data_IF_332112287420
#
_entry.id   IF_332112287420
#
_cell.length_a   1.000
_cell.length_b   1.000
_cell.length_c   1.000
_cell.angle_alpha   90.00
_cell.angle_beta   90.00
_cell.angle_gamma   90.00
#
_symmetry.space_group_name_H-M   'P 1'
#
loop_
_entity.id
_entity.type
_entity.pdbx_description
1 polymer ?
#
# COMPACT_ATOMS: atom_id res chain seq x y z
N UNK A 1 17.23 -34.84 -17.84
CA UNK A 1 16.95 -34.79 -16.04
C UNK A 1 15.52 -34.72 -16.25
N UNK A 2 14.72 -35.53 -15.86
CA UNK A 2 13.52 -35.18 -15.44
C UNK A 2 13.16 -34.51 -13.82
N UNK A 3 12.65 -33.86 -13.53
CA UNK A 3 12.34 -33.27 -12.49
C UNK A 3 11.24 -33.31 -11.52
N UNK A 4 10.46 -34.15 -10.80
CA UNK A 4 9.01 -33.77 -10.12
C UNK A 4 8.97 -32.75 -8.78
N UNK A 5 8.09 -32.63 -8.61
CA UNK A 5 7.89 -31.68 -7.69
C UNK A 5 7.51 -32.62 -6.25
N UNK A 6 8.53 -33.32 -5.89
CA UNK A 6 8.88 -34.17 -4.73
C UNK A 6 9.96 -33.63 -4.19
N UNK A 7 9.68 -33.35 -2.74
CA UNK A 7 10.82 -32.98 -1.62
C UNK A 7 10.45 -34.05 -0.17
N UNK A 8 11.79 -35.11 -0.23
CA UNK A 8 11.59 -35.30 1.25
C UNK A 8 10.37 -36.35 1.31
N UNK A 9 10.03 -36.67 0.25
CA UNK A 9 8.66 -37.82 0.16
C UNK A 9 7.09 -37.31 0.03
N UNK A 10 7.19 -35.52 0.07
CA UNK A 10 5.87 -34.89 -0.41
C UNK A 10 5.83 -34.80 -1.46
N UNK A 11 4.86 -34.96 -2.03
CA UNK A 11 4.52 -33.68 -3.21
C UNK A 11 4.34 -32.35 -3.46
N UNK A 12 4.35 -32.10 -4.35
CA UNK A 12 4.08 -30.32 -4.28
C UNK A 12 3.68 -30.23 -5.25
N UNK A 13 2.78 -28.82 -5.69
CA UNK A 13 2.31 -28.90 -7.53
C UNK A 13 2.91 -27.62 -7.32
N UNK A 14 3.23 -27.55 -9.02
CA UNK A 14 3.99 -26.74 -10.01
C UNK A 14 3.79 -25.34 -9.81
N UNK A 15 3.82 -24.19 -9.32
CA UNK A 15 3.45 -22.87 -9.20
C UNK A 15 2.90 -22.36 -10.31
N UNK A 16 3.77 -22.88 -11.80
CA UNK A 16 3.67 -22.32 -12.96
C UNK A 16 2.99 -23.26 -14.34
N UNK A 17 2.19 -22.87 -14.87
CA UNK A 17 1.94 -23.53 -16.05
C UNK A 17 3.19 -24.17 -16.97
N UNK A 18 3.51 -25.47 -17.54
CA UNK A 18 4.32 -25.35 -18.62
C UNK A 18 4.49 -24.59 -19.52
N UNK A 19 3.86 -23.79 -20.30
CA UNK A 19 4.12 -22.48 -20.59
C UNK A 19 4.89 -21.36 -20.18
N UNK A 20 4.07 -21.04 -19.02
CA UNK A 20 4.73 -20.35 -17.88
C UNK A 20 6.20 -20.16 -17.61
N UNK A 21 6.67 -21.75 -17.53
CA UNK A 21 7.83 -22.35 -17.13
C UNK A 21 8.72 -22.27 -17.92
N UNK A 22 8.57 -22.52 -19.29
CA UNK A 22 9.20 -22.43 -20.38
C UNK A 22 9.66 -20.93 -20.50
N UNK A 23 8.72 -19.93 -20.44
CA UNK A 23 9.16 -18.46 -20.68
C UNK A 23 10.07 -18.00 -19.92
N UNK A 24 9.81 -18.51 -18.99
CA UNK A 24 11.08 -18.17 -17.42
C UNK A 24 12.40 -18.95 -17.54
N UNK A 25 12.53 -20.24 -17.95
CA UNK A 25 13.84 -20.20 -18.04
C UNK A 25 14.34 -19.70 -19.43
N UNK A 26 13.84 -19.45 -20.70
CA UNK A 26 13.94 -18.65 -21.76
C UNK A 26 14.96 -17.42 -21.41
N UNK A 27 13.77 -16.33 -20.16
CA UNK A 27 14.49 -15.21 -19.69
C UNK A 27 16.08 -15.46 -18.92
N UNK A 28 15.80 -16.35 -18.49
CA UNK A 28 17.33 -16.94 -17.44
C UNK A 28 16.75 -16.11 -16.09
N UNK A 29 15.19 -16.20 -15.77
CA UNK A 29 14.73 -15.86 -14.26
C UNK A 29 14.93 -17.66 -13.64
N UNK A 30 14.55 -18.71 -13.98
CA UNK A 30 15.12 -19.81 -13.63
C UNK A 30 15.96 -20.54 -13.93
N UNK A 31 16.48 -20.73 -12.65
CA UNK A 31 18.05 -21.62 -12.94
C UNK A 31 18.35 -22.95 -12.47
N UNK A 32 18.79 -23.98 -12.72
CA UNK A 32 18.79 -25.00 -12.34
C UNK A 32 20.29 -25.00 -11.61
N UNK A 33 20.58 -25.48 -10.44
CA UNK A 33 22.14 -26.00 -9.72
C UNK A 33 21.97 -26.83 -8.90
N UNK A 34 23.18 -27.40 -9.38
CA UNK A 34 23.57 -28.60 -8.61
C UNK A 34 24.07 -28.33 -7.14
N UNK A 35 23.63 -28.56 -5.92
CA UNK A 35 23.97 -28.48 -4.43
C UNK A 35 25.30 -29.41 -4.29
N UNK A 36 26.00 -28.82 -3.28
CA UNK A 36 27.55 -29.66 -3.12
C UNK A 36 26.92 -31.70 -2.46
N UNK A 37 25.92 -31.57 -2.17
CA UNK A 37 25.43 -33.12 -2.38
C UNK A 37 24.63 -33.61 -3.42
N UNK A 38 24.96 -32.89 -4.59
CA UNK A 38 24.16 -33.79 -5.55
C UNK A 38 22.93 -33.26 -6.15
N UNK A 39 22.12 -32.68 -5.18
CA UNK A 39 21.01 -32.56 -5.67
C UNK A 39 20.62 -31.14 -6.21
N UNK A 40 19.79 -31.55 -6.80
CA UNK A 40 19.61 -30.23 -7.93
C UNK A 40 18.62 -29.18 -7.27
N UNK A 41 18.58 -28.44 -7.41
CA UNK A 41 17.86 -27.01 -6.97
C UNK A 41 17.22 -26.08 -7.79
N UNK A 42 15.92 -25.63 -7.78
CA UNK A 42 15.41 -24.79 -9.29
C UNK A 42 15.60 -23.03 -8.12
N UNK A 43 15.92 -22.19 -8.84
CA UNK A 43 16.33 -20.92 -8.23
C UNK A 43 15.56 -19.69 -9.04
N UNK A 44 14.90 -19.12 -8.40
CA UNK A 44 14.27 -17.78 -8.79
C UNK A 44 15.38 -16.80 -8.77
N UNK A 45 15.33 -16.61 -9.77
CA UNK A 45 16.13 -14.79 -10.32
C UNK A 45 15.28 -13.53 -9.88
N UNK A 46 15.07 -12.72 -8.81
CA UNK A 46 14.32 -11.84 -9.04
C UNK A 46 15.27 -10.47 -9.00
N UNK A 47 15.06 -10.06 -9.87
CA UNK A 47 15.86 -8.92 -10.20
C UNK A 47 15.37 -7.77 -9.54
N UNK A 48 16.10 -6.95 -8.55
CA UNK A 48 15.80 -5.72 -7.76
C UNK A 48 15.34 -4.85 -8.52
N UNK A 49 16.18 -4.26 -9.62
CA UNK A 49 15.98 -3.52 -10.59
C UNK A 49 14.50 -3.02 -11.14
N UNK A 50 13.59 -4.14 -11.27
CA UNK A 50 12.09 -4.15 -11.68
C UNK A 50 11.14 -3.80 -11.23
N UNK A 51 12.19 -3.40 -9.43
CA UNK A 51 10.77 -2.85 -8.29
C UNK A 51 11.27 -2.08 -7.27
N UNK A 52 10.96 -0.86 -7.89
CA UNK A 52 11.40 0.59 -6.97
C UNK A 52 10.16 0.60 -5.75
N UNK A 53 10.32 -0.38 -4.58
CA UNK A 53 10.43 -0.85 -3.34
C UNK A 53 9.42 -1.87 -2.88
N UNK A 54 8.40 -2.17 -2.01
CA UNK A 54 7.73 -3.67 -1.27
C UNK A 54 6.46 -2.94 -2.65
N UNK A 55 6.27 -4.39 -2.86
CA UNK A 55 4.66 -4.69 -3.15
C UNK A 55 3.56 -4.14 -2.38
N UNK A 56 2.76 -3.91 -1.68
CA UNK A 56 1.85 -3.63 -0.79
C UNK A 56 0.91 -4.83 -0.41
N UNK A 57 1.02 -5.17 0.39
CA UNK A 57 0.50 -6.60 1.12
C UNK A 57 -1.05 -6.59 1.11
N UNK A 58 -1.82 -7.67 1.14
CA UNK A 58 -3.27 -7.84 1.03
C UNK A 58 -3.70 -7.22 2.65
N UNK A 59 -2.65 -7.86 3.27
CA UNK A 59 -3.14 -7.25 4.75
C UNK A 59 -2.25 -6.38 5.74
N UNK A 60 -2.37 -5.19 6.11
CA UNK A 60 -1.63 -4.21 6.62
C UNK A 60 -1.82 -4.21 8.02
N UNK A 61 -0.83 -4.69 9.17
CA UNK A 61 -0.56 -5.08 10.24
C UNK A 61 0.32 -4.13 11.21
N UNK A 62 0.85 -3.54 10.25
CA UNK A 62 1.76 -2.22 11.07
C UNK A 62 0.83 -1.87 11.95
N UNK A 63 2.06 -1.50 13.47
CA UNK A 63 1.46 -0.77 13.90
C UNK A 63 0.98 0.87 13.90
N UNK A 64 1.65 1.25 12.71
CA UNK A 64 1.27 2.74 11.91
C UNK A 64 -0.48 2.60 11.66
N UNK A 65 -0.72 1.52 11.04
CA UNK A 65 -2.18 1.78 11.18
C UNK A 65 -3.37 1.64 11.73
N UNK A 66 -2.79 1.80 13.28
CA UNK A 66 -3.66 1.57 14.33
C UNK A 66 -4.42 2.89 14.23
N UNK A 67 -5.73 2.86 14.28
CA UNK A 67 -6.53 4.11 14.01
C UNK A 67 -6.63 4.59 15.60
N UNK A 68 -6.64 4.09 16.93
CA UNK A 68 -6.40 4.42 17.88
C UNK A 68 -5.29 5.78 18.49
N UNK A 69 -3.87 4.95 18.22
CA UNK A 69 -2.77 6.06 18.39
C UNK A 69 -3.12 7.09 17.22
N UNK A 70 -3.06 6.62 15.80
CA UNK A 70 -3.13 7.52 14.71
C UNK A 70 -3.90 7.97 14.03
N UNK A 71 -5.42 7.74 15.20
CA UNK A 71 -6.54 8.37 14.45
C UNK A 71 -6.49 9.38 15.69
N UNK A 72 -7.34 8.55 16.32
CA UNK A 72 -8.05 9.12 17.76
C UNK A 72 -6.85 9.86 18.85
N UNK A 73 -5.98 9.56 18.95
CA UNK A 73 -5.02 10.47 19.70
C UNK A 73 -4.53 11.63 19.40
N UNK A 74 -3.95 11.29 17.98
CA UNK A 74 -3.55 12.20 16.47
C UNK A 74 -4.51 13.35 16.69
N UNK A 75 -6.28 12.86 16.61
CA UNK A 75 -6.92 14.64 16.25
C UNK A 75 -7.24 14.87 17.85
N UNK A 76 -7.71 13.94 18.75
CA UNK A 76 -7.57 14.78 20.03
C UNK A 76 -6.17 15.82 20.57
N UNK A 77 -4.94 15.45 19.74
CA UNK A 77 -4.03 16.42 20.38
C UNK A 77 -3.84 17.58 19.26
N UNK A 78 -4.57 18.00 18.14
CA UNK A 78 -4.55 18.48 17.23
C UNK A 78 -5.86 19.69 17.50
N UNK A 79 -6.89 18.71 17.72
CA UNK A 79 -8.15 19.76 18.52
C UNK A 79 -8.62 20.26 20.08
N UNK A 80 -7.96 19.35 20.76
CA UNK A 80 -7.59 19.55 22.04
C UNK A 80 -8.97 18.76 23.20
N UNK A 81 -9.58 18.07 22.22
CA UNK A 81 -10.63 17.59 22.54
C UNK A 81 -11.25 16.14 21.82
N UNK A 82 -11.89 15.59 22.34
CA UNK A 82 -12.63 14.32 21.85
C UNK A 82 -13.69 14.58 20.74
N UNK A 83 -13.25 14.85 19.94
CA UNK A 83 -14.81 15.27 18.67
C UNK A 83 -15.28 14.46 17.97
N UNK A 84 -14.08 12.84 17.67
CA UNK A 84 -14.90 12.09 16.49
C UNK A 84 -14.25 10.30 17.67
N UNK A 85 -15.19 9.61 17.34
CA UNK A 85 -15.36 8.23 17.69
C UNK A 85 -14.86 7.26 17.28
N UNK A 86 -14.29 7.55 15.94
CA UNK A 86 -13.68 6.10 15.10
C UNK A 86 -12.74 7.12 14.09
N UNK A 87 -12.19 8.10 14.31
CA UNK A 87 -11.21 8.32 13.13
C UNK A 87 -10.20 7.29 12.38
N UNK A 88 -9.88 7.09 11.03
CA UNK A 88 -9.15 5.97 10.20
C UNK A 88 -7.37 6.65 10.86
N UNK A 89 -6.48 5.91 11.12
CA UNK A 89 -5.40 5.89 10.71
C UNK A 89 -4.74 6.91 9.81
N UNK A 90 -3.99 7.77 10.48
CA UNK A 90 -3.74 9.05 9.18
C UNK A 90 -2.72 8.12 8.00
N UNK A 91 -1.76 7.40 8.87
CA UNK A 91 -0.96 6.26 7.62
C UNK A 91 -1.65 6.11 6.75
N UNK A 92 -2.60 4.77 7.13
CA UNK A 92 -3.65 4.13 6.25
C UNK A 92 -3.41 4.77 5.04
N UNK A 93 -4.25 6.00 5.29
CA UNK A 93 -4.47 6.73 4.20
C UNK A 93 -3.24 7.58 3.17
N UNK A 94 -2.42 8.04 3.87
CA UNK A 94 -1.60 8.01 3.24
C UNK A 94 -0.76 7.75 2.24
N UNK A 95 -0.56 5.83 3.05
CA UNK A 95 -0.08 5.23 2.01
C UNK A 95 -0.53 4.82 0.80
N UNK A 96 -2.43 4.85 1.17
CA UNK A 96 -3.11 4.30 0.44
C UNK A 96 -2.99 5.75 -1.11
N UNK A 97 -2.63 6.69 -0.58
CA UNK A 97 -2.91 7.44 -1.58
C UNK A 97 -1.61 7.75 -2.64
N UNK A 98 -0.28 6.98 -1.55
CA UNK A 98 0.70 7.12 -2.01
C UNK A 98 0.67 5.97 -3.70
N UNK A 99 -0.19 4.64 -3.32
CA UNK A 99 0.12 3.90 -4.27
C UNK A 99 -1.21 3.88 -5.25
N UNK A 100 -2.26 5.08 -5.47
CA UNK A 100 -3.33 4.82 -6.17
C UNK A 100 -3.60 6.28 -6.45
N UNK A 101 -2.86 7.37 -6.30
CA UNK A 101 -2.33 8.84 -7.00
C UNK A 101 -1.13 9.76 -7.33
N UNK A 102 -1.08 10.03 -8.81
CA UNK A 102 -0.25 11.04 -8.60
C UNK A 102 -0.25 12.70 -8.52
N UNK A 103 0.93 13.09 -8.43
CA UNK A 103 0.75 15.07 -8.48
C UNK A 103 -0.30 15.07 -9.04
N UNK A 104 -1.06 16.14 -8.52
CA UNK A 104 -2.31 16.88 -9.30
C UNK A 104 -3.59 16.09 -9.50
N UNK A 105 -3.33 15.28 -8.97
CA UNK A 105 -5.13 14.12 -9.01
C UNK A 105 -6.29 14.74 -7.98
N UNK A 106 -7.54 14.74 -8.28
CA UNK A 106 -8.31 15.28 -7.11
C UNK A 106 -8.91 13.88 -6.98
N UNK A 107 -8.58 13.71 -5.24
CA UNK A 107 -9.16 12.75 -4.19
C UNK A 107 -10.57 13.75 -3.64
N UNK A 108 -11.64 12.43 -3.60
CA UNK A 108 -13.02 12.47 -3.43
C UNK A 108 -12.90 11.41 -2.59
N UNK A 109 -13.69 11.97 -1.39
CA UNK A 109 -14.03 11.04 0.04
C UNK A 109 -15.62 11.62 0.24
N UNK A 110 -16.60 11.23 -0.17
CA UNK A 110 -17.74 10.70 0.32
C UNK A 110 -18.58 11.04 1.92
N UNK A 111 -17.55 10.21 2.19
CA UNK A 111 -17.47 9.80 3.89
C UNK A 111 -16.36 10.38 4.44
N UNK A 112 -15.81 11.59 4.47
CA UNK A 112 -14.77 12.00 5.17
C UNK A 112 -14.73 12.47 6.54
N UNK A 113 -16.03 12.16 7.42
CA UNK A 113 -16.34 11.99 9.02
C UNK A 113 -14.76 12.88 9.74
N UNK A 114 -13.80 12.51 10.13
CA UNK A 114 -12.97 13.02 10.83
C UNK A 114 -12.19 14.24 9.62
N UNK A 115 -11.76 13.74 8.43
CA UNK A 115 -11.85 14.77 7.86
C UNK A 115 -9.90 13.97 7.74
N UNK A 116 -9.91 12.65 7.63
CA UNK A 116 -8.49 12.04 7.64
C UNK A 116 -8.00 11.96 6.98
N UNK A 117 -8.67 12.34 5.31
CA UNK A 117 -8.17 12.05 3.96
C UNK A 117 -7.93 13.35 3.63
N UNK A 118 -8.69 14.34 4.09
CA UNK A 118 -7.85 15.60 3.97
C UNK A 118 -6.13 16.35 4.44
N UNK A 119 -6.06 16.08 5.52
CA UNK A 119 -5.03 15.74 6.56
C UNK A 119 -3.86 14.88 5.81
N UNK A 120 -4.40 13.92 5.52
CA UNK A 120 -3.61 12.93 4.58
C UNK A 120 -3.09 13.30 3.35
N UNK A 121 -3.37 14.20 2.47
CA UNK A 121 -3.49 15.12 1.35
C UNK A 121 -2.65 16.06 1.37
N UNK A 122 -2.88 17.11 2.82
CA UNK A 122 -1.77 18.03 2.87
C UNK A 122 -0.81 17.42 3.69
N UNK A 123 -0.24 16.29 4.24
CA UNK A 123 1.01 15.83 4.67
C UNK A 123 1.46 15.04 3.51
N UNK A 124 1.26 14.54 2.50
CA UNK A 124 1.29 14.41 1.12
C UNK A 124 2.08 15.25 0.53
N UNK A 125 1.59 16.03 -0.17
CA UNK A 125 1.28 17.43 -0.35
C UNK A 125 3.23 18.06 0.17
N UNK A 126 3.19 18.06 1.37
CA UNK A 126 4.26 18.74 2.46
C UNK A 126 4.92 18.40 2.39
N UNK A 127 5.02 16.97 1.93
CA UNK A 127 6.45 16.23 2.11
C UNK A 127 6.93 15.89 0.93
N UNK A 128 6.22 15.25 -0.08
CA UNK A 128 6.88 15.48 -1.62
C UNK A 128 6.58 16.31 -2.59
N UNK A 129 6.25 17.53 -2.04
CA UNK A 129 6.05 18.46 -3.24
C UNK A 129 4.70 18.35 -3.92
N UNK A 130 4.07 17.50 -3.69
CA UNK A 130 2.74 17.27 -4.52
C UNK A 130 2.04 18.41 -4.67
N UNK A 131 0.98 18.45 -5.54
CA UNK A 131 -0.03 19.33 -5.90
C UNK A 131 -1.71 18.29 -5.91
N UNK A 132 -1.69 17.30 -4.86
CA UNK A 132 -2.79 16.77 -5.18
C UNK A 132 -4.16 17.66 -4.46
N UNK A 133 -5.34 17.28 -4.76
CA UNK A 133 -6.47 18.75 -4.10
C UNK A 133 -7.33 17.32 -3.37
N UNK A 134 -8.15 17.66 -2.20
CA UNK A 134 -8.94 16.61 -1.93
C UNK A 134 -10.49 17.91 -1.85
N UNK A 135 -11.38 16.60 -2.19
CA UNK A 135 -12.75 17.39 -2.07
C UNK A 135 -13.29 16.48 -0.76
N UNK A 136 -14.64 17.17 -0.47
CA UNK A 136 -15.34 16.51 0.30
C UNK A 136 -16.62 17.05 0.01
N UNK A 137 -17.92 16.28 -0.15
CA UNK A 137 -19.52 16.43 -0.18
C UNK A 137 -19.50 16.87 1.01
N UNK A 138 -19.72 17.76 1.30
CA UNK A 138 -20.65 18.34 2.81
C UNK A 138 -21.92 18.22 2.34
N UNK A 139 -22.80 17.52 3.48
CA UNK A 139 -24.32 17.29 3.67
C UNK A 139 -24.32 18.94 4.98
N UNK A 140 -24.90 19.76 4.71
CA UNK A 140 -25.30 20.86 5.24
C UNK A 140 -26.14 20.41 6.22
N UNK A 141 -25.35 20.16 7.87
CA UNK A 141 -26.21 19.73 8.92
C UNK A 141 -25.23 21.32 9.78
N UNK A 142 -26.07 22.03 10.06
CA UNK A 142 -26.18 23.30 10.71
C UNK A 142 -25.35 24.11 10.61
N UNK A 143 -25.76 25.73 10.56
CA UNK A 143 -25.00 27.22 9.46
C UNK A 143 -23.81 27.07 10.30
N UNK A 144 -22.28 27.39 9.07
CA UNK A 144 -21.30 27.78 9.36
C UNK A 144 -20.06 27.25 8.35
N UNK A 145 -20.91 27.77 7.05
CA UNK A 145 -19.88 28.18 6.01
C UNK A 145 -19.14 29.08 5.49
N UNK A 146 -17.73 28.51 6.17
CA UNK A 146 -17.08 29.34 5.12
C UNK A 146 -15.63 28.38 4.30
N UNK A 147 -15.71 28.99 3.36
CA UNK A 147 -15.02 28.44 1.65
C UNK A 147 -13.44 28.56 2.26
N UNK A 148 -13.11 27.49 2.24
CA UNK A 148 -11.58 27.60 2.60
C UNK A 148 -10.43 27.43 1.09
N UNK A 149 -11.02 28.11 0.36
CA UNK A 149 -10.42 28.30 -1.18
C UNK A 149 -9.80 29.85 -0.90
N UNK A 150 -8.41 29.45 -0.21
CA UNK A 150 -7.10 30.62 -0.63
C UNK A 150 -6.29 29.78 0.29
N UNK A 151 -4.60 29.31 -0.18
CA UNK A 151 -3.63 29.36 0.11
C UNK A 151 -2.13 28.61 -1.09
N UNK A 152 -2.34 28.95 -1.73
CA UNK A 152 -0.59 29.77 -2.63
C UNK A 152 0.04 28.88 -1.93
#
# INVERSE_FOLDING_TARGET
YELFPIENGKEWVWSNSPSTLQKKIDKGELVAQRRRNGNLQILFKRRITEYKGQRPQTTWTDKRYNATVHGTKLLEGILGRKSFSYPKSLHTIVDILKLTTDAGDIIVDFFAGSGTTGHAVVELNRREGGGQKAVYPRRAVGGACRSLHRAA
#
